data_IF_959406541365
#
_entry.id   IF_959406541365
#
_cell.length_a   1.000
_cell.length_b   1.000
_cell.length_c   1.000
_cell.angle_alpha   90.00
_cell.angle_beta   90.00
_cell.angle_gamma   90.00
#
_symmetry.space_group_name_H-M   'P 1'
#
loop_
_entity.id
_entity.type
_entity.pdbx_description
1 polymer ?
#
# COMPACT_ATOMS: atom_id res chain seq x y z
N UNK A 1 6.88 13.85 17.31
CA UNK A 1 7.12 14.38 16.10
C UNK A 1 8.48 13.43 15.50
N UNK A 2 9.60 12.99 15.78
CA UNK A 2 10.25 11.81 15.31
C UNK A 2 9.64 10.64 14.93
N UNK A 3 8.58 10.19 14.89
CA UNK A 3 8.24 8.97 14.70
C UNK A 3 7.51 9.21 13.45
N UNK A 4 6.51 10.58 13.08
CA UNK A 4 6.27 11.20 11.67
C UNK A 4 7.14 11.36 10.98
N UNK A 5 8.43 12.00 10.88
CA UNK A 5 9.31 11.72 10.60
C UNK A 5 9.53 10.94 9.76
N UNK A 6 10.02 9.76 10.23
CA UNK A 6 10.73 8.61 9.92
C UNK A 6 9.34 7.91 9.04
N UNK A 7 8.30 7.86 9.69
CA UNK A 7 7.15 7.40 8.91
C UNK A 7 7.59 8.22 7.25
N UNK A 8 7.33 9.67 7.06
CA UNK A 8 7.93 9.94 6.01
C UNK A 8 8.90 9.76 4.97
N UNK A 9 10.27 9.21 6.00
CA UNK A 9 10.99 8.76 5.47
C UNK A 9 10.69 7.68 4.83
N UNK A 10 10.29 6.36 5.48
CA UNK A 10 9.66 5.20 4.88
C UNK A 10 8.72 5.64 3.34
N UNK A 11 7.95 6.45 3.75
CA UNK A 11 6.77 6.46 2.26
C UNK A 11 7.75 6.88 1.14
N UNK A 12 8.56 7.76 1.02
CA UNK A 12 9.60 8.07 0.24
C UNK A 12 10.36 7.53 -0.67
N UNK A 13 11.03 6.78 0.58
CA UNK A 13 12.28 5.38 0.15
C UNK A 13 10.86 4.04 -0.29
N UNK A 14 10.09 3.85 -0.28
CA UNK A 14 9.53 2.46 -0.71
C UNK A 14 9.13 3.24 -2.04
N UNK A 15 8.45 4.93 -2.41
CA UNK A 15 7.92 4.97 -3.57
C UNK A 15 9.22 5.45 -4.52
N UNK A 16 10.71 5.55 -4.01
CA UNK A 16 11.89 5.51 -5.18
C UNK A 16 12.25 4.11 -5.64
N UNK A 17 12.72 3.70 -4.10
CA UNK A 17 12.54 2.29 -4.60
C UNK A 17 11.55 1.51 -5.67
N UNK A 18 10.44 1.53 -5.78
CA UNK A 18 9.53 1.14 -6.67
C UNK A 18 9.83 1.82 -7.89
N UNK A 19 9.58 3.11 -8.09
CA UNK A 19 10.47 3.88 -9.55
C UNK A 19 11.32 3.61 -9.82
N UNK A 20 12.61 3.32 -9.23
CA UNK A 20 14.31 2.64 -9.94
C UNK A 20 13.72 1.53 -10.50
N UNK A 21 13.24 0.74 -9.72
CA UNK A 21 12.76 -0.57 -9.67
C UNK A 21 12.08 -0.65 -11.28
N UNK A 22 10.99 0.12 -11.53
CA UNK A 22 10.05 0.37 -12.25
C UNK A 22 11.01 1.10 -13.96
N UNK A 23 11.94 1.50 -13.58
CA UNK A 23 12.70 2.55 -14.54
C UNK A 23 14.17 1.54 -14.98
N UNK A 24 14.47 0.64 -14.15
CA UNK A 24 15.06 -0.21 -14.61
C UNK A 24 14.27 -1.45 -15.57
N UNK A 25 13.19 -1.69 -15.77
CA UNK A 25 12.50 -3.37 -15.63
C UNK A 25 12.58 -2.60 -17.78
N UNK A 26 12.16 -0.93 -17.48
CA UNK A 26 11.54 -0.32 -18.92
C UNK A 26 12.87 -0.61 -19.70
N UNK A 27 14.00 -0.18 -18.69
CA UNK A 27 15.17 -0.41 -20.09
C UNK A 27 15.42 -2.11 -20.26
N UNK A 28 15.26 -2.71 -19.56
CA UNK A 28 15.66 -4.27 -19.77
C UNK A 28 14.73 -5.03 -20.71
N UNK A 29 13.29 -4.13 -21.17
CA UNK A 29 12.23 -4.66 -22.40
C UNK A 29 12.46 -3.60 -23.05
N UNK A 30 13.06 -2.51 -23.56
CA UNK A 30 13.19 -1.71 -24.07
C UNK A 30 12.96 -1.81 -25.82
N UNK A 31 13.54 -3.31 -26.48
CA UNK A 31 13.94 -4.20 -27.61
C UNK A 31 12.53 -4.62 -27.55
N UNK A 32 11.79 -4.90 -26.59
CA UNK A 32 10.79 -6.08 -26.56
C UNK A 32 9.42 -5.48 -26.76
N UNK A 33 8.15 -6.00 -27.77
CA UNK A 33 7.11 -5.29 -28.26
C UNK A 33 6.03 -5.90 -27.07
N UNK A 34 5.50 -4.39 -26.49
CA UNK A 34 4.49 -4.72 -25.68
C UNK A 34 3.11 -4.80 -26.09
N UNK A 35 2.30 -6.23 -25.47
CA UNK A 35 1.41 -5.74 -24.98
C UNK A 35 -0.08 -5.50 -24.31
N UNK A 36 -1.23 -5.82 -25.17
CA UNK A 36 -2.06 -4.67 -23.81
C UNK A 36 -2.62 -5.83 -23.09
N UNK A 37 -3.23 -6.87 -23.58
CA UNK A 37 -3.48 -8.46 -22.71
C UNK A 37 -2.56 -9.45 -23.58
N UNK A 38 -2.34 -10.72 -22.64
CA UNK A 38 -1.72 -11.67 -23.16
C UNK A 38 -2.35 -12.58 -23.23
N UNK A 39 -3.04 -12.70 -24.44
CA UNK A 39 -3.82 -14.24 -24.78
C UNK A 39 -3.72 -15.41 -25.12
N UNK A 40 -2.22 -15.42 -25.13
CA UNK A 40 -1.19 -16.85 -25.18
C UNK A 40 -0.98 -17.09 -23.73
N UNK A 41 -1.18 -16.38 -22.87
CA UNK A 41 -1.09 -16.80 -21.21
C UNK A 41 -1.83 -16.32 -20.19
N UNK A 42 -3.15 -17.06 -20.47
CA UNK A 42 -4.52 -15.93 -19.85
C UNK A 42 -4.47 -15.82 -18.43
N UNK A 43 -4.17 -17.18 -17.94
CA UNK A 43 -3.85 -17.72 -16.71
C UNK A 43 -3.25 -16.87 -15.80
N UNK A 44 -1.46 -16.30 -16.30
CA UNK A 44 -0.84 -15.30 -15.40
C UNK A 44 -1.09 -14.07 -15.51
N UNK A 45 -2.07 -13.76 -16.81
CA UNK A 45 -2.49 -12.42 -16.53
C UNK A 45 -3.33 -12.10 -15.72
N UNK A 46 -3.96 -13.49 -15.69
CA UNK A 46 -5.37 -13.14 -14.63
C UNK A 46 -4.99 -13.17 -13.12
N UNK A 47 -3.50 -13.99 -12.73
CA UNK A 47 -3.25 -14.13 -11.55
C UNK A 47 -2.36 -13.62 -10.83
N UNK A 48 -1.82 -12.67 -12.02
CA UNK A 48 -0.98 -11.29 -11.39
C UNK A 48 -2.18 -9.93 -11.64
N UNK A 49 -2.99 -9.73 -11.66
CA UNK A 49 -4.38 -8.62 -11.86
C UNK A 49 -4.80 -8.93 -10.22
N UNK A 50 -5.09 -10.15 -9.90
CA UNK A 50 -5.75 -10.83 -8.45
C UNK A 50 -5.08 -10.92 -7.57
N UNK A 51 -3.71 -10.83 -7.64
CA UNK A 51 -2.82 -10.82 -6.98
C UNK A 51 -2.13 -9.08 -6.43
N UNK A 52 -2.44 -8.20 -7.24
CA UNK A 52 -2.13 -7.05 -7.06
C UNK A 52 -3.30 -6.43 -6.78
N UNK A 53 -4.07 -6.93 -7.19
CA UNK A 53 -5.65 -6.26 -6.23
C UNK A 53 -5.81 -6.42 -4.63
N UNK A 54 -5.64 -7.81 -4.52
CA UNK A 54 -5.70 -8.76 -3.04
C UNK A 54 -4.81 -8.26 -2.21
N UNK A 55 -3.53 -7.77 -2.69
CA UNK A 55 -2.64 -6.54 -1.91
C UNK A 55 -2.51 -5.14 -1.75
N UNK A 56 -3.62 -4.69 -2.64
CA UNK A 56 -4.35 -3.27 -2.31
C UNK A 56 -5.36 -3.33 -1.28
N UNK A 57 -6.30 -4.35 -1.34
CA UNK A 57 -7.40 -4.52 -0.76
C UNK A 57 -6.56 -4.48 0.64
N UNK A 58 -5.55 -5.36 0.61
CA UNK A 58 -5.10 -6.22 2.15
C UNK A 58 -4.13 -4.66 2.65
N UNK A 59 -3.63 -3.52 1.86
CA UNK A 59 -2.71 -2.41 2.88
C UNK A 59 -4.63 -1.37 3.38
N UNK A 60 -5.61 -1.82 3.07
CA UNK A 60 -6.51 -0.56 3.50
C UNK A 60 -7.15 -1.86 4.93
N UNK A 61 -7.83 -3.12 4.59
CA UNK A 61 -8.09 -4.28 5.28
C UNK A 61 -7.21 -4.67 6.89
N UNK A 62 -6.33 -4.71 6.40
CA UNK A 62 -5.42 -5.12 7.50
C UNK A 62 -4.59 -3.74 8.77
N UNK A 63 -4.32 -2.92 8.36
CA UNK A 63 -4.55 -1.72 9.40
C UNK A 63 -5.60 -1.27 10.22
N UNK A 64 -6.92 -1.51 9.31
CA UNK A 64 -7.88 -1.40 10.30
C UNK A 64 -8.33 -2.25 11.37
N UNK A 65 -7.82 -3.61 11.27
CA UNK A 65 -8.01 -5.08 12.31
C UNK A 65 -6.83 -4.38 13.14
N UNK A 66 -6.13 -4.19 12.70
CA UNK A 66 -4.78 -3.83 13.69
C UNK A 66 -5.19 -2.65 14.88
N UNK A 67 -5.66 -1.40 14.34
CA UNK A 67 -6.18 -0.41 14.76
C UNK A 67 -7.28 -0.75 15.97
N UNK A 68 -8.44 -1.64 15.71
CA UNK A 68 -9.26 -1.91 16.16
C UNK A 68 -8.87 -2.75 17.64
N UNK A 69 -7.75 -3.31 17.61
CA UNK A 69 -7.11 -4.29 18.76
C UNK A 69 -6.38 -3.81 19.89
N UNK A 70 -5.56 -2.82 19.20
CA UNK A 70 -4.46 -1.94 19.99
C UNK A 70 -5.14 -0.92 21.14
N UNK A 71 -6.54 -0.62 21.32
CA UNK A 71 -7.41 0.19 21.99
C UNK A 71 -7.35 -0.25 23.52
N UNK A 72 -7.21 -1.41 24.23
CA UNK A 72 -7.58 -1.87 25.77
C UNK A 72 -6.87 -1.37 26.45
N UNK A 73 -6.54 -0.26 26.46
CA UNK A 73 -5.94 0.03 27.95
C UNK A 73 -4.56 1.04 27.68
N UNK A 74 -4.15 1.34 26.35
CA UNK A 74 -2.72 1.76 26.07
C UNK A 74 -2.62 3.19 26.45
N UNK A 75 -1.57 3.46 26.50
CA UNK A 75 -1.20 4.78 26.50
C UNK A 75 -1.05 5.66 25.73
N UNK A 76 -1.33 7.25 25.52
CA UNK A 76 -0.72 7.60 24.39
C UNK A 76 0.42 7.52 23.74
N UNK A 77 1.69 6.92 24.51
CA UNK A 77 2.46 6.79 23.99
C UNK A 77 2.60 5.12 23.22
N UNK A 78 1.89 4.60 23.94
CA UNK A 78 1.51 3.29 22.99
C UNK A 78 0.83 3.15 21.92
N UNK A 79 -0.45 3.62 21.69
CA UNK A 79 -0.81 4.53 20.52
C UNK A 79 -0.08 5.15 19.56
N UNK A 80 0.61 5.92 20.04
CA UNK A 80 1.71 6.12 18.50
C UNK A 80 2.21 5.28 18.07
N UNK A 81 2.98 4.18 18.74
CA UNK A 81 3.90 3.13 18.27
C UNK A 81 3.16 2.05 17.86
N UNK A 82 1.75 1.89 18.17
CA UNK A 82 1.08 1.20 17.02
C UNK A 82 0.41 1.55 15.81
N UNK A 83 0.29 3.15 15.98
CA UNK A 83 0.58 3.98 14.69
C UNK A 83 1.34 3.98 13.51
N UNK A 84 2.69 3.99 14.48
CA UNK A 84 4.02 3.88 13.09
C UNK A 84 3.87 2.51 13.15
N UNK A 85 3.71 1.38 13.42
CA UNK A 85 3.71 -0.15 13.22
C UNK A 85 2.81 -0.63 12.06
N UNK A 86 0.91 0.47 12.54
CA UNK A 86 0.30 -0.03 11.16
C UNK A 86 0.98 0.42 10.02
N UNK A 87 0.84 2.11 10.10
CA UNK A 87 0.98 2.88 9.22
C UNK A 87 2.43 1.99 8.23
N UNK A 88 3.42 1.27 8.87
CA UNK A 88 4.85 0.62 8.37
C UNK A 88 4.01 -0.76 7.19
N UNK A 89 3.16 -1.36 7.98
CA UNK A 89 2.10 -2.78 7.43
C UNK A 89 1.77 -2.38 6.96
N UNK A 90 1.02 -0.88 6.60
CA UNK A 90 -0.07 -0.33 5.01
C UNK A 90 0.98 -0.69 4.16
N UNK A 91 2.25 0.47 4.07
CA UNK A 91 3.04 0.34 3.07
C UNK A 91 4.19 -0.50 2.55
N UNK A 92 4.36 -1.68 3.35
CA UNK A 92 4.13 -3.12 3.36
C UNK A 92 3.56 -3.74 2.31
N UNK A 93 2.32 -3.29 1.88
CA UNK A 93 1.20 -3.95 1.31
C UNK A 93 1.53 -3.30 -0.27
N UNK A 94 1.40 -2.55 0.01
CA UNK A 94 1.13 -1.34 -1.39
C UNK A 94 2.38 -1.51 -2.14
N UNK A 95 3.96 -1.48 -1.25
CA UNK A 95 5.10 -2.04 -2.08
C UNK A 95 4.64 -3.47 -2.69
N UNK A 96 4.63 -4.49 -1.77
CA UNK A 96 4.54 -5.88 -2.48
C UNK A 96 3.53 -5.65 -3.82
N UNK A 97 2.38 -5.28 -3.44
CA UNK A 97 1.57 -4.65 -4.97
C UNK A 97 1.78 -4.14 -6.00
N UNK A 98 3.18 -2.57 -5.53
CA UNK A 98 4.26 -2.33 -6.53
C UNK A 98 5.16 -3.36 -7.55
N UNK A 99 5.60 -4.04 -6.44
CA UNK A 99 6.99 -4.77 -6.47
C UNK A 99 6.38 -6.15 -7.74
N UNK A 100 4.81 -6.68 -7.53
CA UNK A 100 4.03 -7.30 -8.36
C UNK A 100 3.72 -7.20 -9.79
N UNK A 101 3.43 -5.72 -9.35
CA UNK A 101 2.83 -5.37 -10.89
C UNK A 101 4.29 -4.65 -11.99
N UNK A 102 5.55 -4.82 -11.54
CA UNK A 102 6.66 -4.42 -11.88
C UNK A 102 7.21 -5.77 -12.67
N UNK A 103 7.23 -6.38 -11.81
CA UNK A 103 7.41 -8.11 -12.01
C UNK A 103 6.59 -8.96 -12.61
N UNK A 104 5.22 -8.92 -13.23
CA UNK A 104 4.42 -9.02 -14.00
C UNK A 104 4.14 -8.55 -15.29
N UNK A 105 4.43 -7.05 -15.35
CA UNK A 105 5.40 -6.06 -16.23
C UNK A 105 6.03 -6.54 -17.05
N UNK A 106 6.73 -6.91 -16.18
CA UNK A 106 8.76 -7.75 -16.86
C UNK A 106 8.43 -9.06 -17.30
N UNK A 107 7.71 -9.74 -17.38
CA UNK A 107 7.61 -11.54 -17.32
C UNK A 107 6.16 -11.15 -18.82
N UNK A 108 4.99 -10.80 -18.27
CA UNK A 108 4.38 -10.76 -19.07
C UNK A 108 4.05 -9.91 -20.47
N UNK A 109 4.87 -8.79 -20.51
CA UNK A 109 5.40 -7.48 -21.10
C UNK A 109 3.96 -6.77 -21.82
N UNK A 110 3.10 -7.54 -20.44
CA UNK A 110 1.42 -6.49 -20.35
C UNK A 110 1.07 -4.85 -19.96
N UNK A 111 0.76 -4.03 -20.84
CA UNK A 111 0.88 -2.48 -20.43
C UNK A 111 -0.57 -2.35 -19.01
N UNK A 112 -1.25 -3.75 -19.16
CA UNK A 112 -2.20 -3.22 -18.11
C UNK A 112 -1.16 -3.49 -16.68
N UNK A 113 -0.18 -4.08 -16.34
CA UNK A 113 0.65 -4.20 -15.25
C UNK A 113 1.30 -2.59 -14.78
N UNK A 114 1.55 -2.14 -16.25
CA UNK A 114 2.79 -0.53 -15.99
C UNK A 114 1.30 0.41 -15.24
N UNK A 115 -0.10 0.13 -15.75
CA UNK A 115 -1.14 0.96 -15.55
C UNK A 115 -1.28 0.65 -14.04
N UNK A 116 -1.68 -0.72 -13.61
CA UNK A 116 -1.41 -0.79 -11.95
C UNK A 116 -1.03 -0.80 -11.11
N UNK A 117 1.28 -0.35 -11.76
CA UNK A 117 1.69 -0.15 -10.84
C UNK A 117 1.50 1.80 -10.73
N UNK A 118 1.14 2.14 -11.68
CA UNK A 118 1.00 4.01 -11.72
C UNK A 118 -0.29 3.91 -10.92
N UNK A 119 -1.44 3.44 -10.86
CA UNK A 119 -2.20 3.66 -10.09
C UNK A 119 -2.02 3.46 -8.59
N UNK A 120 -1.40 2.36 -8.03
CA UNK A 120 -0.42 1.76 -6.86
C UNK A 120 0.03 3.14 -6.30
N UNK A 121 0.86 3.31 -7.41
CA UNK A 121 2.09 4.79 -7.07
C UNK A 121 1.24 5.65 -6.80
N UNK A 122 -0.33 6.47 -7.05
CA UNK A 122 -1.07 7.35 -6.94
C UNK A 122 -1.81 7.33 -5.39
N UNK A 123 -1.89 5.92 -5.45
CA UNK A 123 -2.58 5.48 -4.00
C UNK A 123 -1.45 5.45 -2.63
N UNK A 124 -0.35 5.22 -3.19
CA UNK A 124 0.61 5.30 -2.00
C UNK A 124 0.82 6.66 -1.72
N UNK A 125 1.43 7.69 -2.85
CA UNK A 125 1.31 9.41 -2.56
C UNK A 125 -0.19 9.77 -1.58
N UNK A 126 -1.06 9.05 -2.21
CA UNK A 126 -2.57 9.41 -1.39
C UNK A 126 -2.37 9.07 -0.22
N UNK A 127 -1.89 8.24 0.45
CA UNK A 127 -1.43 7.64 1.68
C UNK A 127 -0.18 8.67 2.66
N UNK A 128 0.11 9.60 1.71
CA UNK A 128 1.49 10.30 2.64
C UNK A 128 1.02 10.70 4.36
N UNK A 129 2.23 10.24 4.74
CA UNK A 129 1.97 10.40 6.29
C UNK A 129 2.33 12.02 6.82
N UNK A 130 0.67 12.39 7.42
CA UNK A 130 0.27 14.12 7.43
C UNK A 130 0.23 14.03 9.15
N UNK A 131 0.32 14.89 9.74
CA UNK A 131 0.15 14.96 11.44
C UNK A 131 -1.94 15.00 11.33
N UNK A 132 -2.35 15.54 10.57
CA UNK A 132 -3.86 15.55 10.24
C UNK A 132 -4.50 14.56 10.44
N UNK A 133 -3.36 13.49 9.48
CA UNK A 133 -4.08 12.14 8.77
C UNK A 133 -3.72 11.66 10.71
N UNK A 134 -2.64 11.61 11.27
CA UNK A 134 -2.65 10.91 12.44
C UNK A 134 -3.82 11.09 13.43
N UNK A 135 -3.74 12.59 13.15
CA UNK A 135 -5.29 12.72 14.38
C UNK A 135 -6.09 12.44 14.17
N UNK A 136 -7.00 12.58 13.08
CA UNK A 136 -7.90 12.09 12.55
C UNK A 136 -8.56 10.78 12.33
N UNK A 137 -7.31 10.15 12.02
CA UNK A 137 -7.43 8.82 12.32
C UNK A 137 -7.50 7.54 14.16
N UNK A 138 -6.56 8.62 14.60
CA UNK A 138 -6.44 8.49 16.44
C UNK A 138 -8.19 8.86 16.40
N UNK A 139 -8.74 10.03 16.08
CA UNK A 139 -10.08 10.60 16.76
C UNK A 139 -11.70 9.64 15.80
N UNK A 140 -11.22 9.75 14.71
CA UNK A 140 -12.47 8.69 14.38
C UNK A 140 -12.88 7.39 15.03
N UNK A 141 -11.71 6.64 15.38
CA UNK A 141 -11.79 5.52 16.16
C UNK A 141 -12.18 5.97 17.71
N UNK A 142 -12.14 6.76 17.92
CA UNK A 142 -12.87 6.78 19.44
C UNK A 142 -14.46 7.08 19.07
N UNK A 143 -14.81 8.18 18.16
CA UNK A 143 -16.50 8.22 17.82
C UNK A 143 -17.21 7.03 17.93
N UNK A 144 -16.40 6.05 16.59
CA UNK A 144 -17.02 4.80 16.53
C UNK A 144 -17.66 4.15 18.04
N UNK A 145 -16.87 3.82 18.97
CA UNK A 145 -16.65 3.29 20.01
C UNK A 145 -18.29 3.42 20.64
N UNK A 146 -18.04 5.10 20.81
CA UNK A 146 -19.22 5.71 21.78
C UNK A 146 -20.07 5.40 21.32
N UNK A 147 -20.51 5.54 19.69
CA UNK A 147 -21.94 4.99 18.90
C UNK A 147 -21.96 3.09 19.04
N UNK A 148 -21.17 2.47 19.49
CA UNK A 148 -20.94 1.26 19.35
C UNK A 148 -21.64 0.65 20.64
N UNK A 149 -20.94 1.22 21.79
CA UNK A 149 -21.19 0.97 23.43
C UNK A 149 -22.95 1.51 23.67
N UNK A 150 -22.94 2.52 23.16
CA UNK A 150 -24.86 3.06 23.07
C UNK A 150 -25.96 2.55 22.41
N UNK A 151 -25.28 1.19 21.82
CA UNK A 151 -26.87 0.55 20.26
C UNK A 151 -26.39 -0.68 21.01
N UNK A 152 -25.66 -0.98 22.60
CA UNK A 152 -25.87 -2.83 22.90
C UNK A 152 -26.39 -2.34 24.01
#
# INVERSE_FOLDING_TARGET
MKTLRTLRILHLAVLAEALIFFGIVLVLIRDVSLVWINEENPSLYMTGVMIAVILALCAFIVPRMMLSNARAGETRQDMIRSYLTIGIVRMAFVDAGMTVAIVFFYVGREWIFAIIFFFLCLIHIGMFPTKARMEREMEMNFEKEEEDEFND
#
